data_IF_709873174825
#
_entry.id   IF_709873174825
#
_cell.length_a   1.000
_cell.length_b   1.000
_cell.length_c   1.000
_cell.angle_alpha   90.00
_cell.angle_beta   90.00
_cell.angle_gamma   90.00
#
_symmetry.space_group_name_H-M   'P 1'
#
loop_
_entity.id
_entity.type
_entity.pdbx_description
1 polymer ?
#
# COMPACT_ATOMS: atom_id res chain seq x y z
N UNK A 1 10.45 -28.60 8.38
CA UNK A 1 10.17 -28.86 7.08
C UNK A 1 10.89 -27.68 5.92
N UNK A 2 11.94 -28.16 5.27
CA UNK A 2 12.81 -27.61 4.79
C UNK A 2 12.38 -27.68 3.23
N UNK A 3 11.23 -27.99 2.46
CA UNK A 3 10.53 -27.93 1.43
C UNK A 3 8.99 -28.14 1.65
N UNK A 4 8.10 -27.03 0.65
CA UNK A 4 6.81 -27.00 0.31
C UNK A 4 6.30 -27.16 -1.67
N UNK A 5 6.15 -28.26 -1.40
CA UNK A 5 5.49 -28.67 -2.73
C UNK A 5 4.20 -27.48 -3.28
N UNK A 6 4.27 -27.23 -4.32
CA UNK A 6 2.75 -26.49 -4.33
C UNK A 6 2.40 -26.53 -6.01
N UNK A 7 1.42 -25.86 -6.16
CA UNK A 7 0.47 -26.47 -6.93
C UNK A 7 0.61 -26.48 -8.48
N UNK A 8 1.55 -25.18 -8.29
CA UNK A 8 2.12 -24.89 -9.98
C UNK A 8 3.26 -23.58 -9.91
N UNK A 9 3.71 -22.76 -10.40
CA UNK A 9 4.50 -21.85 -10.06
C UNK A 9 3.76 -20.34 -10.45
N UNK A 10 3.93 -19.74 -11.60
CA UNK A 10 3.14 -18.13 -11.53
C UNK A 10 1.42 -18.71 -12.39
N UNK A 11 1.79 -19.77 -12.99
CA UNK A 11 1.20 -20.13 -14.25
C UNK A 11 0.65 -21.70 -13.85
N UNK A 12 -0.43 -22.29 -14.16
CA UNK A 12 -1.11 -23.38 -14.51
C UNK A 12 -0.36 -24.51 -14.90
N UNK A 13 0.55 -24.14 -15.91
CA UNK A 13 1.46 -24.95 -16.92
C UNK A 13 3.04 -24.92 -16.23
N UNK A 14 3.41 -24.19 -15.07
CA UNK A 14 4.46 -24.38 -15.02
C UNK A 14 4.59 -25.26 -13.65
N UNK A 15 5.17 -26.63 -13.92
CA UNK A 15 5.37 -27.73 -13.22
C UNK A 15 6.53 -28.34 -13.18
N UNK A 16 7.29 -28.80 -12.13
CA UNK A 16 6.88 -28.84 -10.98
C UNK A 16 7.21 -27.15 -10.36
N UNK A 17 6.54 -27.39 -8.85
CA UNK A 17 6.84 -26.05 -8.62
C UNK A 17 6.70 -26.66 -6.94
N UNK A 18 7.84 -25.69 -6.49
CA UNK A 18 7.96 -26.14 -4.68
C UNK A 18 8.43 -24.61 -3.82
N UNK A 19 8.52 -24.23 -2.86
CA UNK A 19 9.74 -23.57 -2.19
C UNK A 19 10.71 -24.56 -1.14
N UNK A 20 11.76 -23.93 -1.08
CA UNK A 20 12.79 -24.73 0.05
C UNK A 20 14.04 -24.10 0.40
N UNK A 21 14.79 -24.17 1.24
CA UNK A 21 15.56 -23.47 1.72
C UNK A 21 17.04 -24.02 0.85
N UNK A 22 17.99 -23.01 0.37
CA UNK A 22 18.91 -23.80 -0.13
C UNK A 22 20.08 -24.17 0.42
N UNK A 23 19.90 -23.94 2.08
CA UNK A 23 20.87 -24.42 3.09
C UNK A 23 20.54 -25.86 3.64
N UNK A 24 19.06 -26.15 3.18
CA UNK A 24 18.44 -27.01 3.51
C UNK A 24 17.90 -27.33 4.95
N UNK A 25 18.05 -25.74 5.94
CA UNK A 25 17.45 -25.66 6.74
C UNK A 25 16.01 -25.82 6.48
N UNK A 26 14.95 -25.95 7.94
CA UNK A 26 13.49 -25.41 7.95
C UNK A 26 13.51 -24.31 7.19
N UNK A 27 11.93 -24.27 6.54
CA UNK A 27 11.43 -23.20 6.68
C UNK A 27 10.71 -22.49 7.74
N UNK A 28 11.31 -20.78 7.58
CA UNK A 28 11.04 -19.74 8.31
C UNK A 28 9.47 -19.38 8.60
N UNK A 29 8.42 -20.50 8.33
CA UNK A 29 7.24 -20.46 7.91
C UNK A 29 6.50 -21.79 8.29
N UNK A 30 5.14 -21.40 8.90
CA UNK A 30 4.34 -22.58 8.96
C UNK A 30 2.77 -21.78 8.48
N UNK A 31 2.43 -22.71 7.57
CA UNK A 31 1.23 -22.99 7.10
C UNK A 31 0.03 -23.43 7.89
N UNK A 32 -0.76 -22.25 9.00
CA UNK A 32 -1.83 -23.00 9.65
C UNK A 32 -3.09 -23.57 8.89
N UNK A 33 -3.40 -22.78 7.85
CA UNK A 33 -4.72 -22.92 7.66
C UNK A 33 -4.25 -22.88 5.82
N UNK A 34 -5.21 -23.64 4.94
CA UNK A 34 -5.30 -23.40 3.14
C UNK A 34 -3.98 -23.70 2.39
N UNK A 35 -3.65 -23.75 1.47
CA UNK A 35 -2.90 -24.20 0.38
C UNK A 35 -2.47 -22.98 -0.14
N UNK A 36 -1.62 -21.93 0.51
CA UNK A 36 -0.88 -21.27 -0.30
C UNK A 36 -0.32 -21.77 -1.74
N UNK A 37 -0.60 -20.59 -2.96
CA UNK A 37 0.48 -20.62 -4.14
C UNK A 37 1.56 -19.62 -3.94
N UNK A 38 2.27 -20.32 -5.41
CA UNK A 38 3.61 -19.35 -5.47
C UNK A 38 3.52 -18.06 -5.22
N UNK A 39 2.36 -17.46 -6.08
CA UNK A 39 2.43 -15.86 -5.94
C UNK A 39 2.12 -15.82 -4.27
N UNK A 40 0.72 -15.85 -4.06
CA UNK A 40 0.73 -16.17 -2.21
C UNK A 40 2.05 -15.66 -1.27
N UNK A 41 3.06 -16.65 -1.74
CA UNK A 41 4.22 -16.88 -0.96
C UNK A 41 5.08 -15.65 -1.56
N UNK A 42 4.95 -15.16 -2.37
CA UNK A 42 5.43 -13.72 -2.86
C UNK A 42 5.12 -12.46 -2.40
N UNK A 43 4.10 -12.15 -2.49
CA UNK A 43 3.15 -11.71 -1.57
C UNK A 43 3.40 -11.62 0.05
N UNK A 44 3.48 -12.57 0.50
CA UNK A 44 3.59 -12.66 2.03
C UNK A 44 4.94 -12.71 2.41
N UNK A 45 6.14 -12.94 1.45
CA UNK A 45 7.50 -12.81 2.03
C UNK A 45 7.60 -11.53 1.95
N UNK A 46 7.50 -10.88 1.06
CA UNK A 46 7.46 -9.04 0.54
C UNK A 46 7.09 -8.32 1.59
N UNK A 47 5.60 -8.52 1.66
CA UNK A 47 4.75 -8.30 2.82
C UNK A 47 5.33 -8.40 4.12
N UNK A 48 5.91 -9.02 4.53
CA UNK A 48 6.60 -9.48 5.80
C UNK A 48 7.50 -8.61 6.06
N UNK A 49 8.62 -8.69 5.10
CA UNK A 49 9.90 -7.57 5.34
C UNK A 49 8.94 -6.12 5.52
N UNK A 50 8.25 -5.27 4.72
CA UNK A 50 7.91 -4.57 4.30
C UNK A 50 7.24 -3.86 5.88
N UNK A 51 6.24 -5.03 6.40
CA UNK A 51 5.62 -4.52 7.75
C UNK A 51 6.78 -4.94 9.22
N UNK A 52 7.11 -5.68 8.89
CA UNK A 52 8.90 -5.55 9.79
C UNK A 52 9.45 -4.31 9.75
N UNK A 53 9.96 -4.03 8.42
CA UNK A 53 10.46 -2.48 8.85
C UNK A 53 9.91 -0.93 9.44
N UNK A 54 8.44 -1.11 8.92
CA UNK A 54 7.39 0.18 9.33
C UNK A 54 7.49 -0.14 10.51
N UNK A 55 7.36 -1.20 11.34
CA UNK A 55 7.31 -1.15 13.07
C UNK A 55 8.74 -0.90 13.25
N UNK A 56 9.58 -1.14 12.81
CA UNK A 56 10.90 -1.08 13.47
C UNK A 56 11.53 0.32 13.46
N UNK A 57 10.68 1.10 12.16
CA UNK A 57 11.17 2.25 12.02
C UNK A 57 10.20 3.70 12.95
N UNK A 58 8.92 3.10 13.00
CA UNK A 58 8.02 4.03 13.69
C UNK A 58 7.52 3.51 15.21
N UNK A 59 7.95 2.12 15.85
CA UNK A 59 7.59 1.80 16.64
C UNK A 59 6.27 1.59 17.00
N UNK A 60 5.13 1.31 15.94
CA UNK A 60 3.82 1.31 15.58
C UNK A 60 3.18 -0.24 15.05
N UNK A 61 2.39 -0.92 15.90
CA UNK A 61 1.64 -1.53 14.66
C UNK A 61 1.70 -1.44 13.20
N UNK A 62 2.30 -2.72 12.15
CA UNK A 62 1.93 -1.69 10.81
C UNK A 62 1.01 -3.04 10.09
N UNK A 63 0.67 -2.57 9.24
CA UNK A 63 0.10 -3.92 7.90
C UNK A 63 0.31 -3.59 6.55
N UNK A 64 -0.01 -4.27 5.60
CA UNK A 64 0.11 -4.09 4.45
C UNK A 64 -1.00 -4.94 3.49
N UNK A 65 -0.97 -4.67 2.67
CA UNK A 65 -1.93 -5.15 1.03
C UNK A 65 -1.45 -5.03 0.26
N UNK A 66 -0.72 -6.58 -0.08
CA UNK A 66 0.29 -6.86 -1.17
C UNK A 66 -0.95 -7.61 -2.61
N UNK A 67 -0.54 -6.87 -3.58
CA UNK A 67 -1.08 -7.91 -4.75
C UNK A 67 -0.26 -7.49 -5.96
N UNK A 68 0.39 -8.93 -6.81
CA UNK A 68 0.73 -8.92 -7.92
C UNK A 68 2.21 -8.57 -7.48
N UNK A 69 2.87 -8.87 -6.05
CA UNK A 69 4.41 -8.82 -6.01
C UNK A 69 4.81 -7.32 -5.37
N UNK A 70 3.56 -6.34 -5.34
CA UNK A 70 3.70 -4.79 -4.79
C UNK A 70 2.82 -4.17 -3.76
N UNK A 71 2.87 -3.48 -2.93
CA UNK A 71 1.89 -3.16 -1.87
C UNK A 71 1.17 -2.75 -2.55
N UNK A 72 -0.50 -2.65 -2.40
CA UNK A 72 -1.01 -2.09 -3.05
C UNK A 72 -1.82 -0.74 -2.06
N UNK A 73 -1.25 -1.24 -0.43
CA UNK A 73 -1.36 0.08 0.67
C UNK A 73 -0.46 -0.52 1.53
N UNK A 74 -0.06 0.38 2.27
CA UNK A 74 0.74 0.23 3.74
C UNK A 74 0.61 1.08 4.32
N UNK A 75 0.61 1.01 5.90
CA UNK A 75 0.15 2.13 7.03
C UNK A 75 0.60 1.21 8.23
N UNK A 76 0.63 2.46 9.29
CA UNK A 76 1.08 2.00 10.69
C UNK A 76 -0.43 2.48 11.61
N UNK A 77 -0.65 1.63 12.91
CA UNK A 77 -1.71 1.71 13.55
C UNK A 77 -2.14 2.74 14.11
N UNK A 78 -2.01 4.28 13.77
CA UNK A 78 -2.72 5.07 14.28
C UNK A 78 -4.19 5.53 13.85
N UNK A 79 -4.79 5.86 15.12
CA UNK A 79 -6.43 5.84 14.86
C UNK A 79 -7.64 5.96 14.36
N UNK A 80 -8.09 5.71 13.74
CA UNK A 80 -9.32 6.33 12.33
C UNK A 80 -10.06 7.20 12.44
N UNK A 81 -10.11 8.50 11.68
CA UNK A 81 -11.10 9.05 12.09
C UNK A 81 -12.59 8.66 12.12
N UNK A 82 -13.80 9.44 12.29
CA UNK A 82 -15.13 8.78 11.97
C UNK A 82 -15.59 8.86 10.24
N UNK A 83 -14.77 9.83 9.45
CA UNK A 83 -14.74 9.72 8.11
C UNK A 83 -14.49 8.91 7.79
N UNK A 84 -12.56 8.46 8.08
CA UNK A 84 -11.92 7.32 7.65
C UNK A 84 -12.53 5.93 8.06
N UNK A 85 -13.17 5.87 9.13
CA UNK A 85 -13.71 4.52 9.50
C UNK A 85 -15.05 4.61 8.58
N UNK A 86 -15.68 5.66 8.36
CA UNK A 86 -17.09 5.27 6.81
C UNK A 86 -16.40 4.58 5.72
N UNK A 87 -15.80 5.49 5.47
CA UNK A 87 -15.03 4.83 3.28
C UNK A 87 -13.99 3.55 4.17
N UNK A 88 -13.47 3.04 5.08
CA UNK A 88 -13.03 1.79 4.75
C UNK A 88 -13.71 0.73 5.34
N UNK A 89 -15.47 1.55 5.44
CA UNK A 89 -16.73 0.40 5.65
C UNK A 89 -16.04 -0.49 7.26
N UNK A 90 -15.69 0.45 8.30
CA UNK A 90 -15.52 -0.54 9.44
C UNK A 90 -16.45 0.66 10.49
N UNK A 91 -17.06 1.53 10.33
CA UNK A 91 -17.47 1.96 11.15
C UNK A 91 -18.31 1.38 11.96
N UNK A 92 -18.55 0.25 11.82
CA UNK A 92 -19.92 -0.74 12.59
C UNK A 92 -19.17 -1.24 13.81
N UNK A 93 -17.96 -1.37 13.34
CA UNK A 93 -17.14 -2.23 14.30
C UNK A 93 -16.77 -1.74 15.84
N UNK A 94 -16.84 -0.83 15.96
CA UNK A 94 -16.66 -0.03 16.95
C UNK A 94 -14.78 0.28 17.69
N UNK A 95 -14.11 0.66 18.45
CA UNK A 95 -13.10 0.76 18.63
C UNK A 95 -12.51 -0.43 18.27
N UNK A 96 -11.16 -0.44 16.91
CA UNK A 96 -10.38 -0.98 16.61
C UNK A 96 -9.02 -1.14 17.49
N UNK A 97 -8.41 -2.15 17.57
CA UNK A 97 -7.18 -2.31 17.62
C UNK A 97 -6.23 -1.42 17.05
N UNK A 98 -4.64 -1.57 17.43
CA UNK A 98 -3.80 -0.87 16.51
C UNK A 98 -3.52 -1.39 15.39
N UNK A 99 -3.37 -2.82 15.44
CA UNK A 99 -3.32 -3.40 14.26
C UNK A 99 -4.38 -3.12 13.17
N UNK A 100 -5.63 -3.45 13.97
CA UNK A 100 -6.71 -3.31 12.86
C UNK A 100 -6.84 -1.96 12.45
N UNK A 101 -6.40 -1.02 13.03
CA UNK A 101 -6.12 0.22 12.31
C UNK A 101 -5.54 0.33 11.32
N UNK A 102 -4.30 -0.09 11.06
CA UNK A 102 -3.43 -0.23 10.70
C UNK A 102 -3.96 -1.23 9.15
N UNK A 103 -4.59 -2.06 9.50
CA UNK A 103 -4.91 -3.28 8.27
C UNK A 103 -5.85 -2.34 7.46
N UNK A 104 -7.01 -1.64 8.61
CA UNK A 104 -8.03 -0.88 7.83
C UNK A 104 -7.50 0.38 6.68
N UNK A 105 -6.43 0.89 7.76
CA UNK A 105 -5.55 2.12 6.40
C UNK A 105 -5.17 1.52 5.47
N UNK A 106 -4.20 0.59 5.45
CA UNK A 106 -3.44 -0.35 4.34
C UNK A 106 -4.54 -0.76 2.64
N UNK A 107 -5.66 -1.37 3.71
CA UNK A 107 -6.49 -1.81 2.34
C UNK A 107 -7.10 -0.90 2.06
N UNK A 108 -7.75 0.03 2.95
CA UNK A 108 -8.81 1.34 2.87
C UNK A 108 -8.29 2.04 1.63
N UNK A 109 -6.77 2.78 1.70
CA UNK A 109 -6.34 3.61 0.77
C UNK A 109 -6.65 3.17 -0.91
N UNK A 110 -6.50 1.83 -1.23
CA UNK A 110 -6.83 1.57 -2.58
C UNK A 110 -7.50 0.51 -2.47
N UNK A 111 -8.74 0.21 -2.17
CA UNK A 111 -10.05 -0.03 -1.97
C UNK A 111 -10.01 -1.68 -3.38
N UNK A 112 -10.23 -0.96 -4.45
CA UNK A 112 -10.05 -1.31 -5.85
C UNK A 112 -8.46 -2.35 -5.82
N UNK A 113 -7.21 -1.93 -6.02
CA UNK A 113 -6.44 -2.75 -5.55
C UNK A 113 -5.95 -3.75 -4.72
N UNK A 114 -6.72 -3.69 -3.50
CA UNK A 114 -6.59 -4.31 -2.73
C UNK A 114 -7.80 -6.01 -2.58
N UNK A 115 -9.00 -5.68 -3.84
CA UNK A 115 -9.42 -6.46 -3.64
C UNK A 115 -8.54 -8.14 -3.65
N UNK A 116 -8.77 -9.44 -3.22
CA UNK A 116 -8.28 -10.04 -3.53
C UNK A 116 -6.59 -9.99 -3.00
N UNK A 117 -6.43 -9.05 -2.16
CA UNK A 117 -5.17 -8.84 -1.39
C UNK A 117 -4.27 -10.26 -0.68
N UNK A 118 -2.84 -9.92 -0.57
CA UNK A 118 -2.75 -11.10 0.59
C UNK A 118 -2.07 -9.79 1.44
N UNK A 119 -2.46 -9.89 2.91
CA UNK A 119 -2.47 -9.21 4.21
C UNK A 119 -0.91 -9.76 4.68
N UNK A 120 -0.14 -8.83 5.13
CA UNK A 120 1.26 -8.71 6.16
C UNK A 120 0.73 -7.83 7.42
N UNK A 121 1.25 -8.64 8.62
CA UNK A 121 0.61 -7.99 9.74
C UNK A 121 2.26 -8.29 10.45
N UNK A 122 2.77 -6.91 11.47
CA UNK A 122 4.17 -6.87 12.14
C UNK A 122 3.97 -7.72 13.09
N UNK A 123 2.59 -7.65 13.80
CA UNK A 123 2.38 -8.29 15.24
C UNK A 123 1.34 -9.11 15.02
N UNK A 124 1.47 -9.91 16.29
CA UNK A 124 0.20 -10.97 16.57
C UNK A 124 -1.12 -10.47 16.20
N UNK A 125 -1.55 -10.99 15.17
CA UNK A 125 -3.08 -11.06 14.64
C UNK A 125 -4.05 -11.19 15.79
N UNK A 126 -4.39 -10.11 16.39
CA UNK A 126 -5.73 -9.82 17.53
C UNK A 126 -7.58 -10.24 16.50
N UNK A 127 -7.89 -10.74 17.56
CA UNK A 127 -9.45 -10.54 16.67
C UNK A 127 -10.07 -9.85 16.17
N UNK A 128 -10.08 -8.48 16.56
CA UNK A 128 -10.20 -7.28 15.90
C UNK A 128 -10.06 -7.35 14.73
N UNK A 129 -8.49 -7.88 14.63
CA UNK A 129 -8.08 -7.94 12.86
C UNK A 129 -8.34 -8.43 12.23
N UNK A 130 -8.84 -9.82 13.00
CA UNK A 130 -9.36 -10.98 11.92
C UNK A 130 -10.97 -11.27 12.04
N UNK A 131 -11.96 -10.13 13.04
CA UNK A 131 -12.90 -9.61 12.05
C UNK A 131 -12.82 -9.00 11.04
N UNK A 132 -12.29 -8.38 10.91
CA UNK A 132 -11.94 -7.15 9.72
C UNK A 132 -11.42 -8.15 8.28
N UNK A 133 -10.53 -9.16 8.92
CA UNK A 133 -9.60 -9.79 7.42
C UNK A 133 -11.64 -10.60 6.92
N UNK A 134 -12.39 -11.41 7.93
CA UNK A 134 -13.06 -12.12 7.40
C UNK A 134 -14.42 -11.72 6.87
N UNK A 135 -14.76 -10.27 6.66
CA UNK A 135 -15.72 -9.68 5.84
C UNK A 135 -14.87 -9.56 4.44
N UNK A 136 -13.59 -8.88 4.72
CA UNK A 136 -12.79 -8.65 3.06
C UNK A 136 -12.36 -9.69 2.21
N UNK A 137 -12.90 -9.27 0.81
CA UNK A 137 -12.11 -10.22 0.17
C UNK A 137 -10.70 -10.04 0.08
N UNK A 138 -10.06 -11.26 0.60
CA UNK A 138 -8.59 -11.66 0.54
C UNK A 138 -8.00 -13.09 -0.02
N UNK A 139 -6.46 -13.18 -0.46
CA UNK A 139 -6.34 -14.63 -0.46
C UNK A 139 -5.55 -14.99 0.52
N UNK A 140 -5.27 -14.21 1.62
CA UNK A 140 -4.32 -14.58 2.60
C UNK A 140 -4.22 -13.86 3.62
N UNK A 141 -3.17 -14.30 4.65
CA UNK A 141 -2.74 -13.52 5.82
C UNK A 141 -1.09 -14.57 6.55
N UNK A 142 -0.26 -13.11 6.13
CA UNK A 142 0.66 -13.55 7.17
C UNK A 142 1.06 -13.34 8.66
N UNK A 143 1.25 -13.55 9.27
CA UNK A 143 1.76 -12.65 10.63
C UNK A 143 2.42 -13.40 11.71
N UNK A 144 3.33 -12.49 12.65
CA UNK A 144 4.15 -13.44 13.60
C UNK A 144 3.37 -14.61 14.53
N UNK A 145 2.38 -14.22 14.52
CA UNK A 145 1.22 -15.29 15.48
C UNK A 145 0.12 -14.95 15.25
N UNK A 146 -0.62 -15.69 15.78
CA UNK A 146 -2.60 -15.66 15.91
C UNK A 146 -2.91 -16.08 17.44
N UNK A 147 -3.52 -15.08 18.06
CA UNK A 147 -4.78 -15.34 18.76
C UNK A 147 -5.82 -16.09 18.70
N UNK A 148 -5.64 -17.33 19.93
CA UNK A 148 -6.52 -18.76 19.85
C UNK A 148 -8.00 -18.07 18.98
N UNK A 149 -8.75 -16.86 19.68
CA UNK A 149 -9.85 -16.31 18.75
C UNK A 149 -9.68 -15.84 17.55
N UNK A 150 -8.92 -15.10 17.12
CA UNK A 150 -8.45 -15.13 15.61
C UNK A 150 -8.41 -15.79 14.83
N UNK A 151 -7.72 -17.42 15.21
CA UNK A 151 -7.83 -18.27 14.11
C UNK A 151 -9.07 -19.27 14.26
N UNK A 152 -9.78 -19.30 14.98
CA UNK A 152 -11.53 -18.97 14.89
C UNK A 152 -12.66 -18.77 14.47
N UNK A 153 -12.14 -16.82 14.08
CA UNK A 153 -12.71 -16.35 13.19
C UNK A 153 -12.25 -16.68 11.54
N UNK A 154 -10.86 -16.57 11.53
CA UNK A 154 -10.26 -16.81 10.35
C UNK A 154 -10.64 -18.24 9.78
N UNK A 155 -10.64 -19.00 10.38
CA UNK A 155 -11.06 -20.70 10.18
C UNK A 155 -13.00 -20.50 9.75
N UNK A 156 -13.57 -19.53 9.91
CA UNK A 156 -14.64 -19.33 9.20
C UNK A 156 -14.55 -19.16 7.71
N UNK A 157 -13.54 -18.29 7.36
CA UNK A 157 -13.73 -17.71 6.20
C UNK A 157 -13.44 -18.79 4.93
N UNK A 158 -13.80 -18.83 3.99
CA UNK A 158 -13.28 -19.53 2.54
C UNK A 158 -13.70 -21.15 3.06
N UNK A 159 -14.85 -21.17 4.40
CA UNK A 159 -14.76 -22.74 4.84
C UNK A 159 -13.47 -23.56 5.12
N UNK A 160 -13.01 -22.74 5.73
CA UNK A 160 -11.90 -23.50 6.76
C UNK A 160 -10.15 -23.68 5.52
N UNK A 161 -10.69 -22.98 4.40
CA UNK A 161 -9.28 -23.05 3.37
C UNK A 161 -9.23 -21.53 3.14
N UNK A 162 -8.80 -20.63 3.97
CA UNK A 162 -8.34 -19.41 3.84
C UNK A 162 -6.61 -19.60 4.19
N UNK A 163 -5.91 -18.77 3.21
CA UNK A 163 -4.68 -19.07 3.48
C UNK A 163 -4.06 -18.01 4.97
N UNK A 164 -4.01 -19.26 6.12
CA UNK A 164 -3.16 -17.87 7.30
C UNK A 164 -1.77 -18.89 7.30
N UNK A 165 -0.89 -18.20 7.48
CA UNK A 165 0.54 -18.05 7.16
C UNK A 165 1.15 -17.39 8.69
N UNK A 166 2.04 -18.46 9.51
CA UNK A 166 2.95 -18.12 10.41
C UNK A 166 4.66 -17.80 9.79
N UNK A 167 4.58 -16.56 10.09
CA UNK A 167 6.27 -16.62 9.97
C UNK A 167 7.01 -16.45 11.56
N UNK A 168 8.32 -16.88 11.36
CA UNK A 168 8.86 -16.89 12.64
C UNK A 168 9.88 -15.76 12.86
N UNK A 169 9.37 -14.36 13.58
CA UNK A 169 10.27 -13.25 13.73
C UNK A 169 11.85 -13.41 13.68
N UNK A 170 11.94 -14.43 14.37
CA UNK A 170 13.83 -14.19 15.17
C UNK A 170 14.40 -14.28 13.84
N UNK A 171 13.52 -15.22 12.46
CA UNK A 171 14.66 -15.85 11.12
C UNK A 171 14.95 -14.29 10.38
N UNK A 172 16.21 -14.51 10.40
CA UNK A 172 17.15 -13.58 9.36
C UNK A 172 17.76 -14.17 8.16
N UNK A 173 17.19 -13.88 6.95
CA UNK A 173 17.68 -14.30 5.74
C UNK A 173 19.14 -14.12 5.65
N UNK A 174 20.01 -14.95 4.99
CA UNK A 174 21.33 -14.83 4.31
C UNK A 174 21.89 -13.32 3.14
N UNK A 175 23.25 -12.74 3.93
CA UNK A 175 23.44 -11.52 3.72
C UNK A 175 23.20 -11.23 1.82
N UNK A 176 23.16 -12.73 1.16
CA UNK A 176 23.59 -12.81 -0.67
C UNK A 176 22.53 -13.01 -0.69
N UNK A 177 21.62 -12.56 -1.63
CA UNK A 177 20.49 -13.07 -2.45
C UNK A 177 20.95 -13.77 -4.07
N UNK A 178 19.86 -13.94 -4.52
CA UNK A 178 20.41 -14.74 -5.78
C UNK A 178 18.75 -14.86 -6.58
N UNK A 179 18.96 -14.39 -8.27
CA UNK A 179 17.90 -14.53 -8.80
C UNK A 179 18.22 -15.39 -9.84
N UNK A 180 17.46 -16.06 -10.92
CA UNK A 180 18.08 -16.59 -11.85
C UNK A 180 16.73 -15.73 -13.48
N UNK A 181 17.39 -15.84 -14.28
CA UNK A 181 16.96 -15.09 -15.07
C UNK A 181 17.66 -16.10 -17.07
N UNK A 182 16.78 -16.95 -17.31
CA UNK A 182 17.60 -17.68 -18.22
C UNK A 182 18.48 -18.41 -18.25
N UNK A 183 18.50 -19.28 -16.98
CA UNK A 183 19.95 -20.17 -16.49
C UNK A 183 20.88 -19.32 -16.23
N UNK A 184 20.78 -18.48 -15.96
CA UNK A 184 22.01 -17.16 -16.04
C UNK A 184 21.60 -16.97 -14.12
N UNK A 185 22.50 -16.71 -13.10
CA UNK A 185 22.36 -16.71 -11.92
C UNK A 185 23.32 -15.29 -11.89
N UNK A 186 21.92 -14.38 -10.67
CA UNK A 186 22.05 -13.19 -10.18
C UNK A 186 22.93 -13.36 -8.99
N UNK A 187 23.81 -12.90 -8.39
CA UNK A 187 24.08 -12.74 -7.29
C UNK A 187 24.04 -11.13 -6.96
N UNK A 188 23.58 -10.49 -5.66
CA UNK A 188 23.97 -9.59 -4.80
C UNK A 188 23.46 -9.83 -3.28
N UNK A 189 24.15 -8.31 -2.69
CA UNK A 189 23.47 -8.11 -1.43
C UNK A 189 22.38 -7.94 -0.96
N UNK A 190 21.71 -8.41 -0.05
CA UNK A 190 20.57 -7.71 0.35
C UNK A 190 20.46 -6.56 0.71
N UNK A 191 19.01 -5.59 0.37
CA UNK A 191 19.27 -4.11 0.73
C UNK A 191 18.77 -4.24 1.93
N UNK A 192 19.56 -3.81 2.89
CA UNK A 192 19.43 -4.05 4.09
C UNK A 192 19.72 -2.46 4.78
N UNK A 193 19.27 -1.60 3.63
CA UNK A 193 19.44 0.10 4.16
C UNK A 193 18.31 0.12 5.21
N UNK A 194 18.97 0.93 6.44
CA UNK A 194 18.34 1.39 7.28
C UNK A 194 17.51 2.54 6.69
N UNK A 195 16.29 2.82 6.74
CA UNK A 195 15.17 3.98 6.54
C UNK A 195 14.92 4.68 7.79
N UNK A 196 15.83 5.86 7.96
CA UNK A 196 16.29 6.44 9.13
C UNK A 196 15.72 8.21 8.81
N UNK A 197 16.30 9.05 10.18
CA UNK A 197 16.06 10.12 10.44
C UNK A 197 17.40 10.86 9.79
N UNK A 198 18.80 10.46 9.59
CA UNK A 198 19.73 10.78 9.42
C UNK A 198 19.64 11.03 7.76
N UNK A 199 18.84 9.73 7.23
CA UNK A 199 18.79 9.55 5.20
C UNK A 199 18.18 11.01 5.39
N UNK A 200 16.99 11.33 6.40
CA UNK A 200 16.23 12.15 5.47
C UNK A 200 17.19 13.73 5.80
N UNK A 201 18.08 14.23 6.28
CA UNK A 201 18.75 15.09 6.85
C UNK A 201 19.02 16.28 5.96
N UNK A 202 19.58 15.57 4.79
CA UNK A 202 19.74 16.65 3.34
C UNK A 202 18.82 17.24 2.75
N UNK A 203 18.30 18.39 3.24
CA UNK A 203 17.32 19.13 2.94
C UNK A 203 18.10 20.35 1.57
N UNK A 204 17.80 19.88 0.51
CA UNK A 204 18.33 20.44 -0.49
C UNK A 204 17.72 21.97 -0.94
N UNK A 205 16.50 21.92 -0.51
CA UNK A 205 14.91 23.26 -0.33
C UNK A 205 15.25 24.31 0.21
N UNK A 206 14.88 25.90 -0.61
CA UNK A 206 15.07 26.78 0.73
C UNK A 206 14.40 26.58 2.14
N UNK A 207 12.98 25.58 2.30
CA UNK A 207 12.01 25.36 2.93
C UNK A 207 13.27 24.49 3.52
N UNK A 208 13.29 24.47 4.71
CA UNK A 208 14.37 23.02 5.51
C UNK A 208 13.42 22.66 6.81
N UNK A 209 12.21 22.66 6.66
CA UNK A 209 11.28 22.71 8.07
C UNK A 209 10.73 21.32 7.40
N UNK A 210 10.84 20.30 8.25
CA UNK A 210 9.80 19.20 8.08
C UNK A 210 9.25 18.22 9.12
N UNK A 211 8.27 18.97 9.79
CA UNK A 211 7.51 18.36 10.82
C UNK A 211 7.71 16.48 11.39
N UNK A 212 8.06 16.64 12.61
CA UNK A 212 8.12 15.04 12.74
C UNK A 212 6.96 13.76 12.43
N UNK A 213 5.77 14.19 12.15
CA UNK A 213 4.37 13.57 11.45
C UNK A 213 5.25 13.09 10.29
N UNK A 214 5.39 14.30 9.53
CA UNK A 214 5.72 14.11 7.88
C UNK A 214 7.04 13.58 7.95
N UNK A 215 8.20 13.28 8.73
CA UNK A 215 9.19 12.53 8.63
C UNK A 215 8.82 11.05 8.89
N UNK A 216 7.98 10.89 9.84
CA UNK A 216 7.19 9.53 10.20
C UNK A 216 7.11 8.99 8.43
N UNK A 217 5.98 10.32 8.11
CA UNK A 217 4.84 9.90 6.29
C UNK A 217 6.42 9.52 5.09
N UNK A 218 7.65 9.97 5.17
CA UNK A 218 8.33 9.96 4.50
C UNK A 218 9.26 8.59 4.65
N UNK A 219 9.57 8.50 6.27
CA UNK A 219 9.89 6.67 6.38
C UNK A 219 8.83 5.67 5.78
N UNK A 220 7.90 6.09 6.50
CA UNK A 220 6.79 5.22 5.37
C UNK A 220 7.00 4.88 4.15
N UNK A 221 6.70 5.80 3.25
CA UNK A 221 6.94 6.08 2.36
C UNK A 221 7.95 5.22 1.19
N UNK A 222 9.54 5.88 1.77
CA UNK A 222 10.51 5.20 1.10
C UNK A 222 10.91 3.53 1.64
N UNK A 223 10.14 2.81 2.60
CA UNK A 223 10.24 1.17 3.38
C UNK A 223 9.20 1.09 2.50
N UNK A 224 7.71 1.63 2.25
CA UNK A 224 7.38 0.89 1.12
C UNK A 224 7.62 0.52 -0.06
N UNK A 225 8.45 1.74 -0.69
CA UNK A 225 9.23 1.70 -2.28
C UNK A 225 10.38 0.86 -2.03
N UNK A 226 11.13 0.49 -0.87
CA UNK A 226 11.52 -0.93 -0.73
C UNK A 226 11.46 -2.52 -1.38
N UNK A 227 10.24 -2.32 -1.30
CA UNK A 227 9.23 -3.61 -1.73
C UNK A 227 8.23 -3.48 -2.29
N UNK A 228 8.03 -2.34 -3.45
CA UNK A 228 7.49 -1.68 -5.11
C UNK A 228 8.78 -1.95 -6.04
N UNK A 229 7.34 -2.56 -7.01
CA UNK A 229 8.12 -2.89 -8.10
C UNK A 229 8.46 -1.86 -8.97
N UNK A 230 10.02 -1.26 -9.77
CA UNK A 230 10.54 0.02 -10.11
C UNK A 230 9.53 0.00 -11.41
N UNK A 231 9.83 0.87 -12.19
CA UNK A 231 9.76 2.42 -11.44
C UNK A 231 8.59 2.93 -9.95
N UNK A 232 8.87 3.40 -9.06
CA UNK A 232 7.60 3.41 -8.08
C UNK A 232 8.06 5.01 -7.14
N UNK A 233 7.07 5.23 -7.01
CA UNK A 233 6.42 6.61 -6.32
C UNK A 233 5.18 6.15 -5.29
N UNK A 234 4.93 6.85 -4.10
CA UNK A 234 4.95 6.24 -3.25
C UNK A 234 3.63 7.90 -2.21
N UNK A 235 2.95 8.06 -2.36
CA UNK A 235 2.09 9.47 -1.46
C UNK A 235 2.05 8.78 0.07
N UNK A 236 2.15 9.60 0.93
CA UNK A 236 1.70 8.74 2.25
C UNK A 236 1.08 10.38 2.68
N UNK A 237 0.38 10.17 3.45
CA UNK A 237 -0.28 11.48 4.85
C UNK A 237 -1.32 10.14 5.88
N UNK A 238 -0.62 10.59 7.24
CA UNK A 238 -1.38 10.05 8.67
C UNK A 238 -0.95 9.22 8.68
N UNK A 239 0.17 8.60 8.10
CA UNK A 239 0.59 7.10 8.60
C UNK A 239 0.36 6.17 8.16
N UNK A 240 0.21 6.71 6.40
CA UNK A 240 -0.91 5.41 5.40
C UNK A 240 -0.53 6.00 4.45
N UNK A 241 0.63 5.00 3.21
CA UNK A 241 0.01 5.39 2.16
C UNK A 241 -1.44 5.80 1.09
N UNK A 242 -1.51 6.63 0.97
CA UNK A 242 -2.61 6.87 0.00
C UNK A 242 -2.49 6.89 -1.32
N UNK A 243 -1.63 6.37 -2.02
CA UNK A 243 -1.60 6.65 -3.75
C UNK A 243 0.12 6.21 -3.78
N UNK A 244 0.23 4.24 -4.43
CA UNK A 244 1.25 3.89 -5.14
C UNK A 244 1.27 3.78 -6.73
N UNK A 245 2.15 4.25 -6.86
CA UNK A 245 2.46 3.28 -8.43
C UNK A 245 3.73 2.56 -8.62
N UNK A 246 3.39 1.63 -9.09
CA UNK A 246 4.72 0.02 -9.01
C UNK A 246 4.72 -0.20 -10.36
N UNK A 247 5.59 -0.45 -10.84
CA UNK A 247 6.10 -1.29 -12.25
C UNK A 247 6.20 -0.35 -13.52
N UNK A 248 6.40 0.83 -13.98
CA UNK A 248 6.15 2.47 -14.36
C UNK A 248 7.16 2.52 -15.08
N UNK A 249 7.68 2.19 -16.67
CA UNK A 249 9.02 2.39 -17.02
C UNK A 249 8.99 4.05 -17.24
N UNK A 250 8.07 4.88 -17.05
CA UNK A 250 8.42 6.77 -17.12
C UNK A 250 7.88 6.78 -15.39
N UNK A 251 8.87 7.99 -15.04
CA UNK A 251 8.66 8.32 -13.87
C UNK A 251 7.63 9.54 -13.36
N UNK A 252 7.47 10.04 -14.89
CA UNK A 252 6.39 11.22 -14.51
C UNK A 252 4.77 10.42 -14.33
N UNK A 253 4.90 8.85 -15.47
CA UNK A 253 3.82 8.59 -15.61
C UNK A 253 3.28 7.69 -14.00
N UNK A 254 4.44 7.28 -13.45
CA UNK A 254 4.54 6.63 -12.24
C UNK A 254 3.80 8.05 -11.12
N UNK A 255 4.09 8.86 -11.11
CA UNK A 255 4.03 10.12 -10.02
C UNK A 255 2.29 10.21 -10.54
N UNK A 256 2.32 10.60 -11.89
CA UNK A 256 0.63 10.24 -12.30
C UNK A 256 -0.64 9.61 -11.58
N UNK A 257 -0.18 8.32 -12.00
CA UNK A 257 -0.81 7.02 -11.35
C UNK A 257 -0.72 7.15 -9.56
N UNK A 258 0.20 7.12 -9.09
CA UNK A 258 0.17 7.42 -7.66
C UNK A 258 -0.67 9.04 -7.20
N UNK A 259 -0.43 9.50 -8.09
CA UNK A 259 -1.31 10.78 -7.63
C UNK A 259 -2.29 11.12 -7.79
N UNK A 260 -3.25 10.10 -9.13
CA UNK A 260 -4.50 10.04 -8.99
C UNK A 260 -5.04 9.20 -7.92
N UNK A 261 -4.63 8.19 -7.56
CA UNK A 261 -4.81 7.12 -6.10
C UNK A 261 -5.10 8.16 -5.07
N UNK A 262 -3.91 8.87 -5.04
CA UNK A 262 -3.88 9.58 -3.88
C UNK A 262 -5.32 10.69 -3.75
N UNK A 263 -5.49 11.19 -5.25
CA UNK A 263 -6.66 12.16 -5.38
C UNK A 263 -7.95 11.39 -5.01
N UNK A 264 -7.76 10.09 -5.49
CA UNK A 264 -8.77 9.46 -5.18
C UNK A 264 -9.39 8.96 -3.76
N UNK A 265 -8.32 8.42 -2.94
CA UNK A 265 -8.32 8.24 -1.77
C UNK A 265 -9.13 9.58 -0.75
N UNK A 266 -8.80 10.66 -1.17
CA UNK A 266 -9.00 12.17 -0.64
C UNK A 266 -10.37 12.20 -1.48
N UNK A 267 -10.85 12.21 -2.36
CA UNK A 267 -12.65 12.22 -3.46
C UNK A 267 -13.14 11.75 -2.33
N UNK A 268 -13.14 10.24 -1.95
CA UNK A 268 -13.95 9.53 -1.06
C UNK A 268 -14.49 9.85 0.13
N UNK A 269 -13.75 11.31 0.65
CA UNK A 269 -14.04 11.21 1.79
C UNK A 269 -14.95 12.68 1.83
N UNK A 270 -15.44 13.52 0.12
CA UNK A 270 -16.24 14.39 -0.11
C UNK A 270 -17.74 13.70 0.50
N UNK A 271 -18.54 15.37 0.98
CA UNK A 271 -19.73 14.84 1.31
C UNK A 271 -20.32 14.39 -0.06
N UNK A 272 -20.06 14.66 -1.10
CA UNK A 272 -20.92 14.16 -2.25
C UNK A 272 -21.01 12.87 -2.25
N UNK A 273 -19.59 12.45 -1.77
CA UNK A 273 -19.88 10.61 -1.58
C UNK A 273 -19.91 10.14 -0.71
N UNK A 274 -19.66 10.88 0.88
CA UNK A 274 -20.21 10.08 1.54
C UNK A 274 -21.95 10.03 1.55
N UNK A 275 -22.58 11.19 0.76
CA UNK A 275 -24.17 11.33 0.94
C UNK A 275 -24.48 9.95 0.24
N UNK A 276 -23.76 9.27 -0.64
CA UNK A 276 -24.29 8.11 -1.70
C UNK A 276 -25.24 7.28 -1.06
N UNK A 277 -26.59 7.06 -1.68
CA UNK A 277 -27.26 6.52 -1.00
C UNK A 277 -27.99 5.11 -2.11
N UNK A 278 -26.53 4.06 -1.63
CA UNK A 278 -26.72 2.69 -2.30
C UNK A 278 -28.15 1.89 -1.98
N UNK A 279 -28.77 1.10 -2.72
CA UNK A 279 -29.44 0.01 -2.86
C UNK A 279 -28.60 -1.18 -1.68
N UNK A 280 -30.05 -1.59 -0.79
CA UNK A 280 -29.68 -2.21 0.56
C UNK A 280 -28.56 -3.86 0.05
N UNK A 281 -29.35 -4.11 -1.27
CA UNK A 281 -28.51 -5.29 -2.07
C UNK A 281 -27.42 -5.45 -2.43
N UNK A 282 -26.62 -3.90 -2.52
CA UNK A 282 -25.16 -3.68 -3.36
C UNK A 282 -24.24 -4.30 -2.16
N UNK A 283 -23.47 -5.68 -1.81
CA UNK A 283 -22.09 -5.61 -1.12
C UNK A 283 -21.18 -4.63 -1.06
N UNK A 284 -20.53 -4.08 -0.50
CA UNK A 284 -18.92 -3.52 -0.18
C UNK A 284 -18.17 -3.27 -1.41
N UNK A 285 -18.14 -4.35 -2.20
CA UNK A 285 -17.12 -4.15 -3.44
C UNK A 285 -17.61 -3.21 -4.59
N UNK A 286 -18.90 -3.94 -4.32
CA UNK A 286 -20.21 -3.34 -5.60
C UNK A 286 -20.24 -1.48 -4.80
N UNK A 287 -19.95 -1.52 -4.10
CA UNK A 287 -20.28 0.36 -3.54
C UNK A 287 -18.77 0.77 -4.35
N UNK A 288 -17.66 0.33 -3.87
CA UNK A 288 -16.66 0.36 -4.36
C UNK A 288 -15.86 0.79 -5.55
N UNK A 289 -16.81 0.28 -6.30
CA UNK A 289 -16.46 0.06 -8.13
C UNK A 289 -17.79 1.07 -8.62
N UNK A 290 -18.90 1.19 -7.78
CA UNK A 290 -19.56 2.17 -8.44
C UNK A 290 -18.88 3.82 -7.54
N UNK A 291 -18.15 3.79 -6.08
CA UNK A 291 -17.80 4.87 -6.32
C UNK A 291 -16.17 5.25 -7.33
N UNK A 292 -15.82 4.45 -7.34
CA UNK A 292 -14.86 4.47 -7.82
C UNK A 292 -15.32 5.46 -9.29
N UNK A 293 -16.07 5.16 -10.18
CA UNK A 293 -16.42 5.05 -11.36
C UNK A 293 -17.00 6.99 -11.52
N UNK A 294 -18.00 6.85 -10.07
CA UNK A 294 -18.38 8.01 -10.13
C UNK A 294 -17.43 8.81 -9.93
N UNK A 295 -16.37 8.90 -9.18
CA UNK A 295 -15.46 9.75 -8.88
C UNK A 295 -14.43 10.39 -10.21
N UNK A 296 -14.20 9.43 -10.82
CA UNK A 296 -13.73 9.46 -12.54
C UNK A 296 -14.11 10.17 -13.36
N UNK A 297 -13.64 10.32 -14.18
CA UNK A 297 -14.05 10.75 -15.74
C UNK A 297 -15.02 9.90 -16.31
N UNK A 298 -15.22 8.71 -16.32
CA UNK A 298 -16.41 7.73 -17.04
C UNK A 298 -17.43 7.92 -15.98
N UNK A 299 -17.85 8.71 -15.24
CA UNK A 299 -19.23 8.83 -14.19
C UNK A 299 -20.61 8.43 -14.87
N UNK A 300 -20.95 8.68 -15.93
CA UNK A 300 -21.62 8.52 -16.80
C UNK A 300 -22.06 7.37 -17.00
N UNK A 301 -21.48 6.36 -17.17
CA UNK A 301 -21.46 4.62 -17.07
C UNK A 301 -21.73 4.16 -15.85
N UNK A 302 -22.13 5.26 -14.30
CA UNK A 302 -23.13 4.33 -13.04
C UNK A 302 -23.83 5.22 -13.24
N UNK A 303 -24.57 7.11 -13.90
CA UNK A 303 -25.45 7.49 -13.71
C UNK A 303 -26.59 7.56 -14.96
N UNK A 304 -26.42 6.97 -15.89
CA UNK A 304 -26.92 7.26 -17.12
C UNK A 304 -28.63 6.57 -16.77
N UNK A 305 -29.14 7.01 -17.56
CA UNK A 305 -30.59 6.29 -17.11
C UNK A 305 -30.71 4.72 -17.10
N UNK A 306 -31.15 4.03 -16.64
CA UNK A 306 -30.91 2.62 -16.69
C UNK A 306 -29.62 1.73 -15.66
N UNK A 307 -28.66 2.71 -15.25
CA UNK A 307 -27.70 1.89 -14.92
C UNK A 307 -27.43 3.18 -13.24
N UNK A 308 -28.14 4.12 -13.33
CA UNK A 308 -28.25 4.85 -11.70
C UNK A 308 -29.13 3.74 -10.77
N UNK A 309 -29.84 3.49 -11.30
CA UNK A 309 -31.38 2.65 -10.78
C UNK A 309 -30.42 1.29 -10.16
N UNK A 310 -29.52 0.66 -10.71
CA UNK A 310 -29.34 -0.64 -10.04
C UNK A 310 -28.20 -0.62 -9.44
N UNK A 311 -27.62 0.68 -8.69
CA UNK A 311 -27.02 0.77 -7.94
C UNK A 311 -27.17 1.60 -6.74
N UNK A 312 -27.90 2.97 -7.19
CA UNK A 312 -28.61 4.13 -5.85
C UNK A 312 -30.10 3.80 -5.68
N UNK A 313 -30.50 4.48 -4.45
CA UNK A 313 -32.18 4.37 -4.23
C UNK A 313 -32.27 6.10 -4.80
N UNK A 314 -31.28 6.99 -4.66
CA UNK A 314 -31.65 7.90 -5.55
C UNK A 314 -30.93 8.57 -6.03
N UNK A 315 -31.00 8.89 -7.68
CA UNK A 315 -30.00 9.51 -8.06
C UNK A 315 -29.08 10.53 -7.80
N UNK A 316 -27.23 10.34 -7.92
CA UNK A 316 -26.73 11.24 -7.69
C UNK A 316 -26.38 12.09 -8.61
N UNK A 317 -26.42 13.65 -8.14
CA UNK A 317 -25.67 14.89 -8.83
C UNK A 317 -24.59 14.47 -9.93
N UNK A 318 -23.88 14.97 -10.20
CA UNK A 318 -22.76 14.89 -11.01
C UNK A 318 -21.75 15.47 -10.06
N UNK A 319 -20.37 14.88 -9.99
CA UNK A 319 -19.48 15.62 -8.69
C UNK A 319 -18.11 16.03 -9.68
N UNK A 320 -18.95 17.30 -10.17
CA UNK A 320 -18.08 18.22 -11.26
C UNK A 320 -16.26 18.05 -11.03
N UNK A 321 -15.87 18.66 -11.78
CA UNK A 321 -14.26 18.59 -12.23
C UNK A 321 -13.83 19.69 -11.58
N UNK A 322 -14.72 21.18 -11.48
CA UNK A 322 -14.48 22.15 -10.72
C UNK A 322 -14.75 21.63 -8.98
N UNK A 323 -15.90 21.08 -8.82
CA UNK A 323 -16.12 20.69 -7.02
C UNK A 323 -15.03 19.73 -6.75
N UNK A 324 -14.45 18.90 -7.47
CA UNK A 324 -13.65 17.61 -7.27
C UNK A 324 -11.96 18.51 -7.33
N UNK A 325 -11.59 19.51 -7.92
CA UNK A 325 -11.31 20.36 -7.80
C UNK A 325 -10.54 21.25 -6.44
N UNK A 326 -11.55 21.77 -6.07
CA UNK A 326 -11.99 22.29 -4.69
C UNK A 326 -11.88 21.81 -3.85
N UNK A 327 -12.58 20.45 -3.61
CA UNK A 327 -12.01 19.45 -2.71
C UNK A 327 -10.38 19.20 -2.26
N UNK A 328 -10.22 18.67 -3.77
CA UNK A 328 -8.92 18.58 -3.67
C UNK A 328 -7.32 19.64 -3.05
N UNK A 329 -8.11 20.53 -3.50
CA UNK A 329 -6.76 21.80 -2.86
C UNK A 329 -6.85 22.19 -1.31
N UNK A 330 -8.08 21.19 -0.57
CA UNK A 330 -8.34 20.69 1.05
C UNK A 330 -7.14 19.74 0.99
N UNK A 331 -7.01 18.72 0.64
CA UNK A 331 -5.33 18.27 0.96
C UNK A 331 -4.03 18.86 0.85
N UNK A 332 -3.51 18.95 1.85
CA UNK A 332 -2.22 19.65 2.28
C UNK A 332 -1.18 18.61 3.25
N UNK A 333 -0.22 18.91 3.16
CA UNK A 333 0.75 18.47 3.87
C UNK A 333 0.88 16.80 3.67
N UNK A 334 0.63 16.31 2.48
CA UNK A 334 1.13 15.20 1.92
C UNK A 334 2.18 15.21 1.63
N UNK A 335 3.20 13.57 1.93
CA UNK A 335 4.34 13.38 1.80
C UNK A 335 4.64 12.48 0.51
N UNK A 336 5.79 12.50 0.28
CA UNK A 336 6.30 11.76 -2.13
C UNK A 336 7.27 11.02 -1.73
N UNK A 337 7.63 10.23 -2.08
CA UNK A 337 8.77 9.16 -1.78
C UNK A 337 8.95 8.80 -3.41
N UNK A 338 10.40 8.81 -3.88
CA UNK A 338 10.28 8.29 -4.87
C UNK A 338 11.51 7.28 -5.02
N UNK A 339 11.56 6.24 -5.95
CA UNK A 339 12.51 5.23 -5.64
C UNK A 339 14.01 6.17 -6.57
N UNK A 340 13.66 6.70 -7.36
CA UNK A 340 14.85 7.50 -7.94
C UNK A 340 14.51 8.43 -8.15
N UNK A 341 15.72 9.61 -8.84
CA UNK A 341 15.72 10.91 -8.73
C UNK A 341 14.42 11.36 -9.77
N UNK A 342 13.77 12.37 -9.22
CA UNK A 342 12.78 12.83 -10.24
C UNK A 342 13.65 13.39 -11.59
N UNK A 343 13.96 13.66 -12.78
CA UNK A 343 14.25 13.87 -14.23
C UNK A 343 14.03 14.75 -14.36
N UNK A 344 12.65 15.32 -13.99
CA UNK A 344 12.46 17.41 -14.79
C UNK A 344 11.06 17.48 -13.84
N UNK A 345 10.79 18.87 -13.92
CA UNK A 345 9.84 19.68 -12.75
C UNK A 345 8.29 18.92 -12.71
N UNK A 346 7.82 18.35 -14.14
CA UNK A 346 7.08 17.75 -13.71
C UNK A 346 6.10 17.00 -13.24
N UNK A 347 7.52 16.23 -12.92
CA UNK A 347 6.65 15.28 -11.53
C UNK A 347 6.42 16.06 -10.24
N UNK A 348 7.05 17.08 -10.02
CA UNK A 348 6.90 18.24 -8.86
C UNK A 348 5.37 18.88 -8.83
N UNK A 349 5.68 19.22 -10.33
CA UNK A 349 4.12 20.12 -10.86
C UNK A 349 2.50 18.54 -10.71
N UNK A 350 2.87 18.25 -11.21
CA UNK A 350 1.89 16.62 -10.60
C UNK A 350 1.59 16.77 -8.87
N UNK A 351 2.82 16.08 -8.26
CA UNK A 351 2.84 16.35 -6.88
C UNK A 351 1.80 17.58 -5.89
N UNK A 352 2.17 18.50 -6.38
CA UNK A 352 1.23 19.53 -6.03
C UNK A 352 -0.27 20.09 -5.69
N UNK A 353 -0.91 19.12 -7.28
CA UNK A 353 -1.97 19.14 -7.80
C UNK A 353 -2.66 18.16 -6.69
N UNK A 354 -1.85 17.27 -5.95
CA UNK A 354 -1.96 16.33 -4.88
C UNK A 354 -2.01 16.48 -3.32
N UNK A 355 -1.42 17.90 -2.98
CA UNK A 355 -1.26 18.01 -1.69
C UNK A 355 -0.05 17.86 -1.73
N UNK A 356 1.11 17.65 -2.19
CA UNK A 356 2.16 17.26 -1.96
C UNK A 356 2.92 18.47 -1.05
N UNK A 357 3.73 18.32 -0.09
CA UNK A 357 4.73 19.58 1.05
C UNK A 357 5.82 19.33 0.67
N UNK A 358 6.56 17.51 1.23
CA UNK A 358 7.65 17.21 1.92
C UNK A 358 7.56 15.99 1.06
N UNK A 359 9.30 16.49 0.64
CA UNK A 359 9.46 15.09 -0.84
C UNK A 359 10.66 14.71 -0.19
N UNK A 360 10.80 12.76 -0.37
CA UNK A 360 12.57 12.41 -0.06
C UNK A 360 12.74 11.51 -1.63
N UNK A 361 13.67 11.78 -2.23
CA UNK A 361 14.40 10.88 -3.33
C UNK A 361 15.46 11.37 -3.49
N UNK A 362 16.42 10.28 -4.23
CA UNK A 362 17.77 10.28 -4.31
C UNK A 362 18.67 11.51 -4.92
N UNK A 363 17.92 11.86 -5.18
CA UNK A 363 18.84 13.09 -6.56
C UNK A 363 19.87 12.66 -6.84
N UNK A 364 20.79 13.50 -8.06
CA UNK A 364 21.71 12.75 -8.55
C UNK A 364 21.45 12.96 -10.42
N UNK A 365 19.78 13.26 -10.91
CA UNK A 365 19.89 13.99 -12.05
C UNK A 365 20.61 15.49 -12.13
N UNK A 366 20.87 15.53 -13.81
CA UNK A 366 21.54 16.48 -14.49
C UNK A 366 20.69 17.62 -14.26
N UNK A 367 19.56 17.75 -13.73
CA UNK A 367 18.45 18.60 -13.86
C UNK A 367 17.68 18.70 -12.24
N UNK A 368 18.55 18.47 -11.11
CA UNK A 368 18.00 18.79 -10.17
C UNK A 368 17.88 20.47 -9.48
N UNK A 369 18.54 21.18 -10.27
CA UNK A 369 18.55 22.55 -10.11
C UNK A 369 16.85 22.84 -10.24
N UNK A 370 16.73 21.98 -11.44
CA UNK A 370 15.08 22.62 -11.91
C UNK A 370 14.15 22.15 -11.36
N UNK A 371 14.43 21.20 -10.56
CA UNK A 371 13.32 20.27 -9.80
C UNK A 371 13.34 20.97 -8.34
N UNK A 372 14.64 21.45 -7.50
CA UNK A 372 14.62 22.19 -6.37
C UNK A 372 14.36 23.73 -6.30
N UNK A 373 14.26 24.43 -7.72
CA UNK A 373 13.65 25.31 -8.23
C UNK A 373 11.65 25.35 -8.30
N UNK A 374 11.65 24.17 -8.39
CA UNK A 374 10.40 24.24 -8.72
C UNK A 374 9.53 23.40 -7.31
N UNK A 375 10.17 23.34 -6.53
CA UNK A 375 9.61 23.00 -5.03
C UNK A 375 10.13 24.34 -4.35
N UNK A 376 10.81 24.54 -4.83
CA UNK A 376 10.89 26.25 -3.92
C UNK A 376 10.04 27.38 -4.36
N UNK A 377 9.48 27.42 -5.60
CA UNK A 377 7.90 28.00 -6.01
C UNK A 377 7.36 27.33 -4.93
N UNK A 378 6.86 26.66 -4.64
CA UNK A 378 5.45 25.95 -4.06
C UNK A 378 6.24 25.65 -2.61
N UNK A 379 7.23 26.70 -1.89
CA UNK A 379 7.59 26.56 -0.94
C UNK A 379 7.23 24.77 -0.43
N UNK A 380 8.00 23.99 -0.99
CA UNK A 380 7.99 22.53 -0.22
C UNK A 380 9.40 22.12 0.33
N UNK A 381 9.34 21.55 1.02
CA UNK A 381 10.98 20.88 1.43
C UNK A 381 11.11 19.51 1.10
N UNK A 382 12.16 19.38 0.58
CA UNK A 382 13.01 18.13 -0.43
C UNK A 382 14.26 17.66 0.58
N UNK A 383 14.13 16.45 1.09
CA UNK A 383 15.18 15.74 1.25
C UNK A 383 16.07 15.02 0.24
N UNK A 384 17.18 15.07 -0.40
CA UNK A 384 18.15 13.84 -1.03
C UNK A 384 18.43 12.81 0.04
N UNK A 385 18.58 11.74 -0.81
CA UNK A 385 18.56 10.67 0.41
C UNK A 385 20.14 10.15 0.08
N UNK A 386 20.23 10.53 -1.63
CA UNK A 386 21.75 9.69 -2.33
C UNK A 386 21.79 8.30 -2.49
N UNK A 387 20.10 7.94 -2.39
CA UNK A 387 20.30 6.40 -2.23
C UNK A 387 19.07 5.73 -3.14
N UNK A 388 19.23 5.12 -4.41
CA UNK A 388 18.24 4.35 -5.39
C UNK A 388 17.22 3.28 -4.37
N UNK A 389 16.38 3.31 -4.60
CA UNK A 389 15.63 2.02 -3.94
C UNK A 389 15.02 1.40 -5.04
N UNK A 390 15.68 0.51 -6.12
CA UNK A 390 15.00 -0.13 -6.96
C UNK A 390 14.91 -1.36 -6.25
N UNK A 391 13.55 -2.11 -7.02
CA UNK A 391 13.12 -3.81 -6.54
C UNK A 391 12.79 -3.78 -7.64
N UNK A 392 13.54 -4.97 -8.43
CA UNK A 392 13.30 -5.69 -9.84
C UNK A 392 13.29 -7.24 -8.97
#
# INVERSE_FOLDING_TARGET
>A
MNEMQLKYGCNPNQKPSRIFMEDGSDLPVKVLMGKPGFINFLDAFNGWQLVKELKEATGLPAATSFKHVSPAGAAVGLPLTETLAKIYWVDDLGELSPLACAYARARGADRMSSFGDFIALSDVCDADTAKLIKREVSDGVIAPGYTEEALEILAQKKKGNYNVIQIYPSYKPAEIERKQVYGITFEQGRNELDINDELLSNIVTENKEIPEEALIDLKISLITLKYTQSNSVCYVKGGQAIGIGAGQQSRVHCTRLAGQKADNWYLRQAPQVLGLQFLDTLGRAERDNAIDVYIGDEYEDVLAEGEWQKRFKVKPEVFTREEKRAWLDGNIDVTLGSDAFFPFPDNIERAKKSGVKYIAQPGGSVRDDLVIECCNKYGMAMAFTGIRLFHH
#
